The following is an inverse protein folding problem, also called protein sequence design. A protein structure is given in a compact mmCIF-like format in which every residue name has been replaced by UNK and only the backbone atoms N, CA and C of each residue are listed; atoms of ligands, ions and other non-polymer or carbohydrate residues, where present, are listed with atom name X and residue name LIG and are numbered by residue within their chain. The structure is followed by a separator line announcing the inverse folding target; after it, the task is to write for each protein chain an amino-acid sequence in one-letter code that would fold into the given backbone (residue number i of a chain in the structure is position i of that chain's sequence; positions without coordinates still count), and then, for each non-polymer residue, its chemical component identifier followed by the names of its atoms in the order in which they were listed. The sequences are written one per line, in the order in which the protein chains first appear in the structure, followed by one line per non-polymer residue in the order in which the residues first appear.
data_IF_760051169616
#
_entry.id   IF_760051169616
#
_cell.length_a   1.000
_cell.length_b   1.000
_cell.length_c   1.000
_cell.angle_alpha   90.00
_cell.angle_beta   90.00
_cell.angle_gamma   90.00
#
_symmetry.space_group_name_H-M   'P 1'
#
loop_
_entity.id
_entity.type
_entity.pdbx_description
1 polymer ?
#
# COMPACT_ATOMS: atom_id res chain seq x y z
N UNK A 1 -26.06 47.74 59.92
CA UNK A 1 -26.83 47.24 58.73
C UNK A 1 -25.94 46.62 57.70
N UNK A 2 -24.81 47.87 57.83
CA UNK A 2 -23.93 47.31 56.60
C UNK A 2 -22.31 46.55 56.66
N UNK A 3 -22.37 46.52 58.27
CA UNK A 3 -21.19 45.30 58.91
C UNK A 3 -21.63 43.66 58.31
N UNK A 4 -23.19 43.14 58.84
CA UNK A 4 -23.48 42.15 58.26
C UNK A 4 -23.44 41.80 56.93
N UNK A 5 -23.52 42.51 55.90
CA UNK A 5 -23.40 42.59 54.47
C UNK A 5 -21.91 41.92 54.02
N UNK A 6 -21.18 42.68 54.69
CA UNK A 6 -20.01 42.61 54.42
C UNK A 6 -19.06 41.47 55.21
N UNK A 7 -19.29 40.53 56.08
CA UNK A 7 -19.01 39.58 56.51
C UNK A 7 -20.10 38.11 55.40
N UNK A 8 -20.96 38.39 54.99
CA UNK A 8 -21.54 37.21 54.44
C UNK A 8 -20.95 37.27 52.70
N UNK A 9 -20.76 38.54 52.34
CA UNK A 9 -19.71 39.02 51.08
C UNK A 9 -18.34 38.56 51.26
N UNK A 10 -17.52 38.56 51.92
CA UNK A 10 -16.59 37.75 52.42
C UNK A 10 -16.42 36.34 52.65
N UNK A 11 -17.63 35.65 53.40
CA UNK A 11 -17.80 34.58 53.65
C UNK A 11 -18.23 33.85 52.17
N UNK A 12 -18.81 34.68 50.98
CA UNK A 12 -19.15 34.00 49.92
C UNK A 12 -17.88 33.91 49.10
N UNK A 13 -16.91 34.46 48.77
CA UNK A 13 -15.79 35.03 48.36
C UNK A 13 -14.82 33.56 48.47
N UNK A 14 -14.47 33.64 49.84
CA UNK A 14 -13.47 31.99 50.56
C UNK A 14 -14.32 30.79 50.27
N UNK A 15 -15.53 30.48 49.99
CA UNK A 15 -15.86 29.38 49.89
C UNK A 15 -16.35 29.00 48.17
N UNK A 16 -15.36 30.19 47.40
CA UNK A 16 -14.88 29.62 45.74
C UNK A 16 -13.55 29.43 46.00
N UNK A 17 -12.88 28.97 46.76
CA UNK A 17 -11.45 27.91 46.47
C UNK A 17 -11.94 26.50 46.26
N UNK A 18 -12.74 25.78 45.93
CA UNK A 18 -12.98 24.27 46.22
C UNK A 18 -13.19 23.89 44.99
N UNK A 19 -12.42 24.73 43.66
CA UNK A 19 -11.92 24.01 42.05
C UNK A 19 -10.81 23.33 42.61
N UNK A 20 -10.55 22.00 42.72
CA UNK A 20 -9.74 21.21 42.53
C UNK A 20 -9.36 21.70 41.06
N UNK A 21 -8.12 22.09 40.51
CA UNK A 21 -7.68 22.32 39.83
C UNK A 21 -6.71 20.93 39.41
N UNK A 22 -6.64 20.36 37.97
CA UNK A 22 -5.43 19.13 37.96
C UNK A 22 -3.96 19.57 38.22
N UNK A 23 -3.61 18.85 39.35
CA UNK A 23 -1.94 18.41 39.71
C UNK A 23 -1.39 18.67 38.19
N UNK A 24 0.00 19.58 38.39
CA UNK A 24 1.15 19.08 37.72
C UNK A 24 1.69 17.99 37.41
N UNK A 25 1.25 16.80 38.44
CA UNK A 25 1.73 15.24 38.62
C UNK A 25 0.77 14.63 37.72
N UNK A 26 -0.44 15.07 37.84
CA UNK A 26 -1.41 14.03 37.35
C UNK A 26 -1.74 14.25 35.50
N UNK A 27 -1.21 15.78 35.12
CA UNK A 27 -1.04 15.67 33.67
C UNK A 27 0.47 15.31 33.45
N UNK A 28 1.14 15.06 34.14
CA UNK A 28 3.20 14.70 33.77
C UNK A 28 2.65 12.74 34.16
N UNK A 29 1.77 12.40 35.09
CA UNK A 29 1.41 10.89 34.67
C UNK A 29 0.75 10.75 33.17
N UNK A 30 -0.21 11.27 32.96
CA UNK A 30 -1.23 10.95 31.86
C UNK A 30 -0.22 11.29 30.26
N UNK A 31 0.71 12.19 30.29
CA UNK A 31 1.95 12.42 29.09
C UNK A 31 2.79 11.16 28.66
N UNK A 32 3.17 10.71 30.43
CA UNK A 32 3.75 9.72 30.06
C UNK A 32 3.43 8.38 29.82
N UNK A 33 2.02 7.82 30.27
CA UNK A 33 1.48 7.06 29.70
C UNK A 33 1.12 7.16 28.22
N UNK A 34 0.19 7.99 27.90
CA UNK A 34 0.60 7.99 26.51
C UNK A 34 1.83 8.04 25.51
N UNK A 35 2.34 8.69 26.15
CA UNK A 35 3.98 8.21 25.35
C UNK A 35 4.45 6.94 25.11
N UNK A 36 4.24 6.24 26.22
CA UNK A 36 4.53 4.90 25.66
C UNK A 36 3.72 3.84 25.13
N UNK A 37 2.65 4.16 25.11
CA UNK A 37 1.57 3.61 24.27
C UNK A 37 1.67 4.25 23.10
N UNK A 38 1.94 5.57 22.67
CA UNK A 38 2.23 5.50 21.35
C UNK A 38 3.52 4.98 20.87
N UNK A 39 4.43 5.24 21.46
CA UNK A 39 5.39 4.50 21.16
C UNK A 39 5.59 2.91 20.71
N UNK A 40 4.66 2.05 21.34
CA UNK A 40 4.75 0.83 20.65
C UNK A 40 3.62 1.03 19.71
N UNK A 41 2.38 1.97 19.34
CA UNK A 41 1.13 1.71 18.33
C UNK A 41 1.69 2.19 17.40
N UNK A 42 2.50 3.65 17.14
CA UNK A 42 2.49 3.61 15.94
C UNK A 42 3.30 3.49 14.96
N UNK A 43 4.95 2.57 14.92
CA UNK A 43 5.04 1.67 14.18
C UNK A 43 4.14 0.66 13.33
N UNK A 44 3.28 0.19 14.22
CA UNK A 44 2.18 -0.83 13.66
C UNK A 44 1.14 0.12 13.24
N UNK A 45 0.94 1.40 13.13
CA UNK A 45 0.10 2.21 12.93
C UNK A 45 0.38 2.49 11.42
N UNK A 46 2.04 3.02 10.77
CA UNK A 46 2.60 3.26 9.91
C UNK A 46 2.75 2.48 9.31
N UNK A 47 3.08 0.79 9.46
CA UNK A 47 3.22 -0.81 8.93
C UNK A 47 1.40 -1.04 8.46
N UNK A 48 0.97 -0.42 8.96
CA UNK A 48 -0.96 -1.13 8.37
C UNK A 48 -1.36 0.12 7.36
N UNK A 49 -0.99 1.30 7.39
CA UNK A 49 -0.89 2.57 6.60
C UNK A 49 -0.11 2.15 5.52
N UNK A 50 0.71 1.37 5.11
CA UNK A 50 1.73 1.00 4.26
C UNK A 50 0.99 -0.05 3.40
N UNK A 51 0.44 -1.04 4.61
CA UNK A 51 0.35 -2.19 3.88
C UNK A 51 -1.07 -1.94 3.06
N UNK A 52 -2.06 -1.17 3.34
CA UNK A 52 -3.18 -0.48 3.20
C UNK A 52 -2.67 -0.17 1.49
N UNK A 53 -1.70 0.94 1.61
CA UNK A 53 -1.37 2.00 0.22
C UNK A 53 -0.73 0.45 -0.80
N UNK A 54 -0.57 -0.38 -0.22
CA UNK A 54 0.19 -1.81 -1.02
C UNK A 54 -0.92 -2.58 -1.38
N UNK A 55 -2.09 -2.78 -0.81
CA UNK A 55 -3.08 -3.48 -1.24
C UNK A 55 -4.02 -3.16 -2.45
N UNK A 56 -3.54 -1.51 -2.97
CA UNK A 56 -3.92 -0.41 -4.14
C UNK A 56 -2.86 -1.50 -5.24
N UNK A 57 -1.78 -1.54 -4.92
CA UNK A 57 -0.74 -1.99 -6.17
C UNK A 57 -1.43 -3.41 -6.28
N UNK A 58 -1.58 -4.50 -5.19
CA UNK A 58 -1.25 -5.49 -5.50
C UNK A 58 -2.78 -5.74 -6.48
N UNK A 59 -3.75 -5.05 -6.44
CA UNK A 59 -5.49 -5.18 -6.94
C UNK A 59 -5.37 -4.66 -8.70
N UNK A 60 -4.13 -3.15 -8.56
CA UNK A 60 -3.76 -3.01 -10.07
C UNK A 60 -3.00 -3.74 -10.84
N UNK A 61 -1.98 -4.42 -10.06
CA UNK A 61 -1.41 -4.94 -10.88
C UNK A 61 -2.15 -6.44 -11.06
N UNK A 62 -2.63 -6.81 -10.71
CA UNK A 62 -3.59 -8.62 -10.76
C UNK A 62 -4.84 -8.06 -11.72
N UNK A 63 -5.14 -6.95 -11.63
CA UNK A 63 -6.53 -6.37 -12.65
C UNK A 63 -5.14 -6.31 -14.17
N UNK A 64 -4.77 -5.56 -14.15
CA UNK A 64 -3.41 -5.53 -15.63
C UNK A 64 -3.29 -7.25 -16.26
N UNK A 65 -2.65 -7.76 -15.27
CA UNK A 65 -2.51 -9.26 -15.57
C UNK A 65 -3.73 -10.01 -16.11
N UNK A 66 -4.74 -10.07 -15.45
CA UNK A 66 -6.30 -10.48 -16.42
C UNK A 66 -6.74 -9.27 -17.18
N UNK A 67 -6.45 -8.18 -17.76
CA UNK A 67 -6.55 -7.60 -18.87
C UNK A 67 -5.96 -8.33 -20.11
N UNK A 68 -4.42 -8.22 -19.69
CA UNK A 68 -3.95 -8.90 -20.67
C UNK A 68 -3.97 -9.87 -21.44
N UNK A 69 -4.52 -11.04 -20.71
CA UNK A 69 -4.92 -12.47 -20.57
C UNK A 69 -6.65 -12.56 -21.40
N UNK A 70 -7.30 -11.70 -21.11
CA UNK A 70 -8.26 -11.05 -21.93
C UNK A 70 -7.94 -10.85 -23.59
N UNK A 71 -6.90 -9.31 -23.35
CA UNK A 71 -7.11 -8.93 -24.06
C UNK A 71 -6.07 -9.92 -25.39
N UNK A 72 -5.26 -10.62 -24.71
CA UNK A 72 -4.70 -11.77 -25.92
C UNK A 72 -5.63 -13.33 -26.02
N UNK A 73 -6.58 -13.19 -25.54
CA UNK A 73 -7.08 -14.36 -25.80
C UNK A 73 -8.23 -13.40 -26.98
N UNK A 74 -8.75 -12.35 -27.15
CA UNK A 74 -9.55 -11.72 -27.84
C UNK A 74 -8.77 -11.24 -29.27
N UNK A 75 -7.65 -10.75 -28.91
CA UNK A 75 -6.76 -9.89 -30.41
C UNK A 75 -5.52 -10.72 -30.54
N UNK A 76 -5.05 -12.09 -29.97
CA UNK A 76 -3.63 -12.50 -29.99
C UNK A 76 -2.28 -11.58 -29.58
N UNK A 77 -2.91 -10.18 -29.00
CA UNK A 77 -1.50 -9.72 -29.07
C UNK A 77 -1.64 -8.81 -27.16
N UNK A 78 -0.44 -8.25 -26.95
CA UNK A 78 -0.74 -8.34 -25.59
C UNK A 78 -0.65 -6.67 -25.94
N UNK A 79 -1.05 -5.47 -24.25
CA UNK A 79 -1.27 -4.30 -24.35
C UNK A 79 0.29 -3.81 -24.34
N UNK A 80 0.83 -2.54 -25.01
CA UNK A 80 1.95 -2.00 -25.10
C UNK A 80 1.68 -0.45 -24.21
N UNK A 81 0.75 -0.64 -23.30
CA UNK A 81 0.98 0.13 -22.79
C UNK A 81 -0.41 -0.02 -21.22
N UNK A 82 0.05 1.10 -20.45
CA UNK A 82 -1.62 0.79 -19.33
C UNK A 82 -2.96 1.35 -20.38
N UNK A 83 -3.17 2.34 -21.30
CA UNK A 83 -4.28 2.79 -21.68
C UNK A 83 -4.50 1.97 -22.79
N UNK A 84 -4.28 1.02 -23.29
CA UNK A 84 -5.21 0.42 -24.23
C UNK A 84 -4.96 -1.53 -23.48
N UNK A 85 -5.17 -1.28 -22.11
CA UNK A 85 -5.67 -2.28 -21.61
C UNK A 85 -7.49 -2.12 -21.62
N UNK A 86 -7.75 -1.02 -21.53
CA UNK A 86 -9.15 -0.41 -21.68
C UNK A 86 -9.83 -0.50 -20.12
N UNK A 87 -8.92 -1.09 -19.00
CA UNK A 87 -9.65 -1.08 -17.88
C UNK A 87 -9.51 0.61 -17.18
N UNK A 88 -9.20 1.38 -17.66
CA UNK A 88 -9.34 3.03 -16.77
C UNK A 88 -8.97 2.70 -15.83
N UNK A 89 -7.52 2.28 -15.61
CA UNK A 89 -6.70 2.24 -14.56
C UNK A 89 -5.58 3.69 -15.21
N UNK A 90 -5.58 4.67 -14.05
CA UNK A 90 -4.55 5.61 -13.88
C UNK A 90 -3.17 5.28 -14.37
N UNK A 91 -2.45 5.77 -14.95
CA UNK A 91 -0.50 5.49 -14.70
C UNK A 91 -0.36 5.63 -13.43
N UNK A 92 -0.73 6.65 -13.05
CA UNK A 92 -0.14 7.35 -11.50
C UNK A 92 -1.78 7.23 -10.46
N UNK A 93 -1.11 7.00 -9.70
CA UNK A 93 -1.95 7.24 -8.19
C UNK A 93 -1.11 8.05 -7.29
N UNK A 94 -1.58 8.63 -5.78
CA UNK A 94 -0.80 9.31 -5.14
C UNK A 94 0.28 8.51 -4.69
N UNK A 95 0.44 6.85 -4.54
CA UNK A 95 1.47 6.16 -4.15
C UNK A 95 2.04 5.46 -4.40
N UNK A 96 1.75 5.21 -6.21
CA UNK A 96 2.48 4.03 -7.10
C UNK A 96 1.79 4.99 -8.71
N UNK A 97 3.04 4.27 -9.64
CA UNK A 97 3.48 4.53 -11.32
C UNK A 97 3.11 3.37 -11.74
N UNK A 98 2.22 3.16 -12.93
CA UNK A 98 2.10 1.53 -13.21
C UNK A 98 2.45 2.12 -14.67
N UNK A 99 3.03 0.95 -15.22
CA UNK A 99 3.58 0.72 -16.37
C UNK A 99 2.93 -0.32 -16.94
N UNK A 100 2.79 -0.56 -18.05
CA UNK A 100 2.75 -2.11 -18.85
C UNK A 100 3.83 -2.21 -19.99
N UNK A 101 4.73 -3.07 -19.98
CA UNK A 101 6.01 -3.19 -21.51
C UNK A 101 5.89 -4.40 -21.84
N UNK A 102 4.94 -4.65 -23.57
CA UNK A 102 5.51 -5.89 -23.89
C UNK A 102 7.23 -6.27 -23.39
N UNK A 103 7.55 -7.36 -23.46
CA UNK A 103 9.00 -8.13 -22.78
C UNK A 103 8.70 -8.79 -24.61
N UNK A 104 9.92 -10.01 -24.62
CA UNK A 104 10.20 -10.73 -25.44
C UNK A 104 9.39 -10.63 -26.66
N UNK A 105 9.84 -10.16 -27.96
CA UNK A 105 8.76 -10.53 -29.25
C UNK A 105 7.30 -10.91 -29.16
N UNK A 106 6.83 -10.02 -27.80
CA UNK A 106 5.06 -10.24 -28.31
C UNK A 106 4.58 -11.86 -27.30
N UNK A 107 5.81 -12.20 -26.73
CA UNK A 107 5.50 -13.55 -26.01
C UNK A 107 4.76 -13.07 -24.73
N UNK A 108 5.75 -12.33 -23.58
CA UNK A 108 5.32 -11.83 -22.40
C UNK A 108 4.84 -10.41 -22.46
N UNK A 109 4.31 -9.94 -21.21
CA UNK A 109 3.72 -8.72 -21.08
C UNK A 109 4.50 -8.85 -19.60
N UNK A 110 5.19 -7.55 -18.91
CA UNK A 110 4.70 -6.93 -17.93
C UNK A 110 4.05 -5.59 -17.43
N UNK A 111 3.62 -5.85 -16.31
CA UNK A 111 2.62 -4.84 -15.34
C UNK A 111 3.41 -4.49 -14.15
N UNK A 112 4.36 -3.14 -14.21
CA UNK A 112 4.72 -3.06 -12.73
C UNK A 112 3.68 -1.71 -12.45
N UNK A 113 4.37 -1.83 -10.63
CA UNK A 113 3.94 -0.84 -9.95
C UNK A 113 5.04 -0.49 -8.87
N UNK A 114 5.63 0.93 -9.48
CA UNK A 114 6.42 1.41 -9.22
C UNK A 114 6.27 2.61 -7.73
N UNK A 115 6.90 2.50 -6.37
CA UNK A 115 6.54 2.97 -5.31
C UNK A 115 6.54 4.44 -5.56
N UNK A 116 5.76 5.82 -5.13
CA UNK A 116 6.53 6.94 -5.34
C UNK A 116 7.24 7.00 -3.81
N UNK A 117 7.17 6.35 -2.87
CA UNK A 117 8.15 6.56 -1.47
C UNK A 117 8.57 4.97 -0.96
N UNK A 118 9.43 5.49 -0.48
CA UNK A 118 10.72 4.51 -0.12
C UNK A 118 10.16 3.42 1.00
N UNK A 119 8.99 3.67 1.49
CA UNK A 119 8.14 2.78 2.84
C UNK A 119 7.38 1.80 1.87
N UNK A 120 7.23 1.91 0.59
CA UNK A 120 6.11 1.08 0.17
C UNK A 120 7.22 0.27 -1.32
N UNK A 121 6.77 -1.33 -1.10
CA UNK A 121 7.08 -1.84 -2.16
C UNK A 121 7.06 -1.73 -3.29
N UNK A 122 7.97 -2.39 -4.28
CA UNK A 122 7.11 -2.50 -5.61
C UNK A 122 6.57 -3.74 -6.25
N UNK A 123 5.64 -3.89 -6.82
CA UNK A 123 4.77 -4.97 -7.48
C UNK A 123 5.03 -5.03 -9.25
N UNK A 124 5.64 -6.16 -9.56
CA UNK A 124 5.14 -6.88 -11.13
C UNK A 124 4.06 -8.36 -11.22
N UNK A 125 3.69 -7.52 -12.08
CA UNK A 125 2.54 -8.77 -12.75
C UNK A 125 3.25 -8.84 -14.10
N UNK A 126 3.28 -10.16 -14.46
CA UNK A 126 3.53 -11.07 -15.83
C UNK A 126 2.99 -11.63 -16.30
N UNK A 127 2.62 -11.69 -17.18
CA UNK A 127 1.45 -12.52 -18.46
C UNK A 127 2.63 -13.20 -19.38
N UNK A 128 2.47 -14.11 -19.53
CA UNK A 128 3.70 -14.89 -20.91
C UNK A 128 2.77 -16.11 -21.36
N UNK A 129 3.07 -16.42 -22.57
CA UNK A 129 2.31 -17.40 -23.19
C UNK A 129 3.44 -18.52 -22.79
N UNK A 130 2.96 -19.82 -22.39
CA UNK A 130 3.11 -21.11 -22.66
C UNK A 130 3.32 -21.94 -23.56
N UNK A 131 4.10 -21.82 -24.11
CA UNK A 131 4.36 -22.53 -25.88
C UNK A 131 4.61 -24.35 -25.05
N UNK A 132 3.98 -24.72 -24.57
CA UNK A 132 3.41 -26.67 -24.71
C UNK A 132 3.51 -26.73 -26.53
N UNK A 133 3.85 -28.36 -26.38
CA UNK A 133 3.74 -29.13 -28.02
C UNK A 133 2.17 -28.78 -28.39
N UNK A 134 1.29 -27.83 -27.54
CA UNK A 134 -0.32 -27.68 -28.03
C UNK A 134 -0.67 -26.31 -27.83
N UNK A 135 -1.79 -26.12 -27.43
CA UNK A 135 -2.89 -24.40 -27.66
C UNK A 135 -2.18 -23.86 -26.80
N UNK A 136 -1.93 -22.75 -26.97
CA UNK A 136 -1.33 -21.45 -26.61
C UNK A 136 -1.70 -20.75 -25.61
N UNK A 137 -1.33 -20.79 -24.00
CA UNK A 137 -2.76 -20.31 -22.92
C UNK A 137 -1.54 -19.79 -22.49
N UNK A 138 -2.06 -18.90 -21.92
CA UNK A 138 -1.49 -17.46 -20.64
C UNK A 138 -1.59 -17.94 -19.36
N UNK A 139 -0.34 -17.80 -18.87
CA UNK A 139 0.10 -18.05 -17.30
C UNK A 139 0.69 -16.62 -16.77
N UNK A 140 0.05 -16.59 -15.62
CA UNK A 140 0.30 -15.03 -14.80
C UNK A 140 1.07 -15.48 -13.83
N UNK A 141 1.51 -14.13 -13.37
CA UNK A 141 2.55 -14.52 -11.68
C UNK A 141 2.30 -12.96 -11.48
N UNK A 142 1.92 -12.68 -10.38
CA UNK A 142 2.22 -11.50 -9.35
C UNK A 142 3.44 -11.75 -8.00
N UNK A 143 4.59 -10.65 -8.57
CA UNK A 143 5.55 -10.91 -7.65
C UNK A 143 5.71 -9.38 -7.16
N UNK A 144 6.34 -9.52 -5.39
CA UNK A 144 6.75 -8.19 -4.50
C UNK A 144 7.65 -8.38 -4.26
N UNK A 145 8.24 -7.06 -4.34
CA UNK A 145 9.67 -6.47 -3.76
C UNK A 145 9.74 -7.06 -2.37
N UNK A 146 10.81 -7.75 -2.05
CA UNK A 146 11.49 -8.65 -0.12
C UNK A 146 11.57 -7.35 0.57
N UNK A 147 11.74 -6.17 -0.18
CA UNK A 147 12.25 -5.16 0.68
C UNK A 147 11.46 -3.88 0.04
N UNK A 148 11.18 -2.76 0.68
CA UNK A 148 10.66 -1.06 0.74
C UNK A 148 11.49 -0.49 -0.04
N UNK A 149 11.52 0.42 -1.48
CA UNK A 149 12.61 1.15 -1.75
C UNK A 149 13.13 0.43 -3.09
N UNK A 150 12.62 -0.87 -2.86
CA UNK A 150 13.85 -1.17 -4.28
C UNK A 150 12.92 -1.02 -5.51
N UNK A 151 14.21 -0.96 -6.57
CA UNK A 151 13.70 -0.78 -7.38
C UNK A 151 12.40 -1.51 -8.47
N UNK A 152 11.76 -0.78 -9.24
CA UNK A 152 10.91 -1.82 -10.13
C UNK A 152 11.25 -3.21 -10.33
N UNK A 153 10.48 -4.48 -10.24
CA UNK A 153 11.13 -6.04 -10.40
C UNK A 153 11.00 -6.40 -11.72
N UNK A 154 11.61 -5.46 -12.57
CA UNK A 154 11.95 -6.25 -14.32
C UNK A 154 12.31 -7.69 -14.62
N UNK A 155 11.79 -8.34 -14.88
CA UNK A 155 11.87 -9.21 -15.16
C UNK A 155 11.75 -10.60 -14.88
N UNK A 156 10.44 -10.84 -14.57
CA UNK A 156 9.81 -11.99 -14.52
C UNK A 156 10.19 -13.16 -15.43
N UNK A 157 11.13 -14.15 -15.57
CA UNK A 157 11.27 -15.08 -16.50
C UNK A 157 10.36 -16.28 -16.17
N UNK A 158 10.09 -16.55 -17.85
CA UNK A 158 8.70 -17.04 -17.77
C UNK A 158 9.93 -18.20 -18.74
N UNK A 159 9.89 -19.73 -18.73
CA UNK A 159 10.18 -20.31 -19.32
C UNK A 159 9.37 -21.91 -18.99
N UNK A 160 8.74 -21.99 -20.47
CA UNK A 160 7.85 -23.60 -20.96
C UNK A 160 6.77 -23.35 -19.81
N UNK A 161 5.89 -22.23 -19.43
CA UNK A 161 4.90 -22.14 -18.57
C UNK A 161 5.30 -22.19 -17.17
N UNK A 162 6.48 -22.25 -16.76
CA UNK A 162 6.98 -21.62 -15.18
C UNK A 162 7.42 -20.43 -15.27
N UNK A 163 6.06 -19.74 -14.73
CA UNK A 163 7.12 -18.30 -14.33
C UNK A 163 7.03 -18.09 -12.95
N UNK A 164 8.55 -17.56 -12.71
CA UNK A 164 9.51 -17.28 -11.53
C UNK A 164 9.71 -15.78 -11.40
N UNK A 165 9.47 -15.58 -10.23
CA UNK A 165 9.74 -14.25 -9.71
C UNK A 165 11.38 -13.99 -9.48
N UNK A 166 11.97 -12.95 -9.92
CA UNK A 166 13.44 -12.55 -9.69
C UNK A 166 14.13 -12.72 -8.58
N UNK A 167 15.38 -12.52 -8.76
CA UNK A 167 15.89 -12.60 -6.93
C UNK A 167 15.78 -11.40 -6.37
N UNK A 168 15.50 -11.09 -5.16
CA UNK A 168 14.80 -10.06 -3.88
C UNK A 168 13.30 -9.90 -4.48
N UNK A 169 12.32 -10.64 -4.96
CA UNK A 169 11.03 -10.59 -4.85
C UNK A 169 10.45 -11.82 -4.57
N UNK A 170 9.12 -11.59 -4.34
CA UNK A 170 8.70 -13.18 -3.67
C UNK A 170 7.14 -13.33 -4.47
N UNK A 171 6.97 -14.45 -4.53
CA UNK A 171 5.74 -14.79 -5.45
C UNK A 171 4.03 -14.65 -4.47
N UNK A 172 3.56 -13.85 -4.63
CA UNK A 172 2.24 -13.41 -4.27
C UNK A 172 1.52 -14.11 -4.91
N UNK A 173 1.04 -14.56 -6.04
CA UNK A 173 -0.03 -15.14 -6.68
C UNK A 173 0.67 -15.83 -8.15
N UNK A 174 0.56 -17.08 -8.17
CA UNK A 174 0.43 -17.67 -9.05
C UNK A 174 -0.57 -18.37 -10.11
N UNK A 175 -1.07 -18.00 -10.89
CA UNK A 175 -1.94 -18.73 -11.71
C UNK A 175 -1.89 -19.06 -13.41
#
# INVERSE_FOLDING_TARGET
MKTELKAKFLQHLNRRRQDKGFTLIELLVVIIIIGILSAIALPSFLNQANKAKQSEAKQYAGSLNRAQQAKYAENGNFATNVETTALGIKTQTTNYTYAVAPTTAGTQTVATATPLSESLKAYAGTVALSTGTGDKTTVAILCEALSAGAAGTGGVSSTDGASTCPSGTATVVSK
#
